data_IF_137780106556
#
_entry.id   IF_137780106556
#
_cell.length_a   1.000
_cell.length_b   1.000
_cell.length_c   1.000
_cell.angle_alpha   90.00
_cell.angle_beta   90.00
_cell.angle_gamma   90.00
#
_symmetry.space_group_name_H-M   'P 1'
#
loop_
_entity.id
_entity.type
_entity.pdbx_description
1 polymer ?
#
# COMPACT_ATOMS: atom_id res chain seq x y z
N UNK A 1 28.72 45.46 12.15
CA UNK A 1 30.32 44.01 12.23
C UNK A 1 28.69 43.18 12.04
N UNK A 2 28.81 42.16 10.81
CA UNK A 2 27.93 40.92 10.67
C UNK A 2 28.77 39.88 11.20
N UNK A 3 27.77 39.36 12.02
CA UNK A 3 27.82 38.32 13.10
C UNK A 3 27.70 37.06 12.56
N UNK A 4 29.51 36.71 12.12
CA UNK A 4 29.57 35.64 11.35
C UNK A 4 29.13 34.03 12.19
N UNK A 5 29.18 34.24 13.19
CA UNK A 5 28.32 32.96 13.65
C UNK A 5 26.62 32.89 14.03
N UNK A 6 26.08 33.86 13.70
CA UNK A 6 24.20 33.90 13.49
C UNK A 6 24.34 33.59 11.76
N UNK A 7 25.40 34.16 10.75
CA UNK A 7 25.04 33.72 9.63
C UNK A 7 25.35 32.41 9.32
N UNK A 8 26.65 31.38 10.02
CA UNK A 8 26.73 30.46 9.97
C UNK A 8 25.82 29.06 10.52
N UNK A 9 25.32 29.75 11.52
CA UNK A 9 24.28 28.75 12.46
C UNK A 9 22.67 28.95 11.17
N UNK A 10 22.50 29.84 10.35
CA UNK A 10 21.57 30.05 9.57
C UNK A 10 21.58 29.16 8.15
N UNK A 11 23.08 29.22 8.06
CA UNK A 11 23.36 28.51 6.57
C UNK A 11 23.32 27.28 7.10
N UNK A 12 23.79 26.23 8.29
CA UNK A 12 23.79 25.36 8.62
C UNK A 12 22.18 24.32 8.56
N UNK A 13 21.36 25.77 9.52
CA UNK A 13 19.99 25.16 9.24
C UNK A 13 19.44 25.10 7.87
N UNK A 14 19.69 25.97 7.13
CA UNK A 14 19.09 26.11 5.96
C UNK A 14 19.63 24.50 4.73
N UNK A 15 20.86 23.91 4.95
CA UNK A 15 21.65 22.95 4.31
C UNK A 15 20.89 21.70 4.97
N UNK A 16 20.59 21.72 6.19
CA UNK A 16 20.07 20.41 7.66
C UNK A 16 18.44 20.44 6.87
N UNK A 17 17.65 21.12 6.35
CA UNK A 17 16.72 21.32 5.74
C UNK A 17 16.41 20.87 4.41
N UNK A 18 17.49 21.48 3.99
CA UNK A 18 17.66 21.33 2.12
C UNK A 18 18.21 19.53 1.75
N UNK A 19 18.85 19.03 2.77
CA UNK A 19 19.15 17.52 3.28
C UNK A 19 18.16 16.50 3.31
N UNK A 20 16.85 17.21 3.76
CA UNK A 20 15.68 15.89 3.96
C UNK A 20 15.00 15.92 2.87
N UNK A 21 16.08 15.07 2.25
CA UNK A 21 15.50 14.64 0.59
C UNK A 21 14.34 14.20 0.81
N UNK A 22 13.32 14.10 0.01
CA UNK A 22 12.39 13.06 -0.62
C UNK A 22 12.70 12.18 -0.20
N UNK A 23 12.56 11.44 1.12
CA UNK A 23 12.18 9.60 1.27
C UNK A 23 11.13 9.30 0.39
N UNK A 24 11.09 9.22 -1.10
CA UNK A 24 9.49 8.55 -1.17
C UNK A 24 9.60 7.54 -0.53
N UNK A 25 8.49 7.48 0.50
CA UNK A 25 8.18 6.23 1.46
C UNK A 25 7.24 5.79 0.42
N UNK A 26 6.88 4.83 0.32
CA UNK A 26 5.71 4.23 -0.10
C UNK A 26 4.83 3.99 0.55
N UNK A 27 3.68 4.42 0.09
CA UNK A 27 2.71 4.07 0.58
C UNK A 27 2.32 3.08 0.95
N UNK A 28 2.06 2.60 2.66
CA UNK A 28 0.99 1.43 3.15
C UNK A 28 -0.46 1.72 2.97
N UNK A 29 -1.07 0.67 2.44
CA UNK A 29 -2.43 0.72 2.55
C UNK A 29 -2.96 -0.32 3.35
N UNK A 30 -4.12 0.03 4.30
CA UNK A 30 -4.34 -0.67 4.63
C UNK A 30 -5.92 -1.10 3.96
N UNK A 31 -5.77 -2.30 4.07
CA UNK A 31 -7.45 -2.67 3.44
C UNK A 31 -8.59 -3.25 4.03
N UNK A 32 -9.50 -3.16 3.76
CA UNK A 32 -10.89 -3.61 4.90
C UNK A 32 -11.75 -4.31 3.36
N UNK A 33 -12.15 -5.50 3.90
CA UNK A 33 -13.58 -5.84 2.99
C UNK A 33 -14.27 -6.93 4.03
N UNK A 34 -15.52 -6.21 4.04
CA UNK A 34 -16.43 -6.52 4.62
C UNK A 34 -17.73 -7.35 3.62
N UNK A 35 -17.53 -8.60 4.06
CA UNK A 35 -18.51 -9.75 4.52
C UNK A 35 -19.47 -9.80 4.45
N UNK A 36 -20.11 -9.41 5.92
CA UNK A 36 -20.83 -9.54 7.19
C UNK A 36 -22.69 -9.66 6.30
N UNK A 37 -22.99 -9.01 5.16
CA UNK A 37 -23.83 -8.63 4.06
C UNK A 37 -24.31 -10.31 2.68
N UNK A 38 -23.26 -10.86 3.08
CA UNK A 38 -22.97 -12.07 1.66
C UNK A 38 -23.01 -13.32 2.30
N UNK A 39 -23.81 -13.32 3.67
CA UNK A 39 -24.08 -14.80 4.22
C UNK A 39 -22.92 -15.30 4.68
N UNK A 40 -22.82 -16.44 4.96
CA UNK A 40 -21.86 -17.31 5.84
C UNK A 40 -21.04 -18.51 5.20
N UNK A 41 -21.30 -18.50 4.27
CA UNK A 41 -20.81 -19.38 3.12
C UNK A 41 -19.19 -19.41 3.00
N UNK A 42 -18.49 -20.60 2.63
CA UNK A 42 -17.13 -20.17 1.97
C UNK A 42 -17.40 -19.48 0.86
N UNK A 43 -16.14 -18.62 0.25
CA UNK A 43 -15.85 -18.06 -0.61
C UNK A 43 -14.36 -17.76 -0.93
N UNK A 44 -13.79 -17.78 -2.07
CA UNK A 44 -12.48 -17.76 -2.71
C UNK A 44 -12.31 -16.15 -2.44
N UNK A 45 -11.70 -15.57 -1.70
CA UNK A 45 -10.74 -13.57 -2.08
C UNK A 45 -9.95 -14.25 -2.93
N UNK A 46 -9.89 -13.68 -4.13
CA UNK A 46 -9.14 -13.61 -5.58
C UNK A 46 -7.49 -12.60 -5.38
N UNK A 47 -6.43 -12.26 -4.99
CA UNK A 47 -5.74 -11.45 -4.61
C UNK A 47 -4.35 -11.02 -5.63
N UNK A 48 -4.85 -10.29 -6.84
CA UNK A 48 -3.83 -10.54 -7.80
C UNK A 48 -2.90 -9.43 -8.38
N UNK A 49 -1.97 -9.23 -8.30
CA UNK A 49 -0.58 -8.10 -8.92
C UNK A 49 -0.10 -8.90 -11.08
N UNK A 50 -0.92 -7.79 -11.54
CA UNK A 50 -0.67 -7.77 -12.87
C UNK A 50 -0.35 -6.87 -13.52
N UNK A 51 0.78 -7.10 -14.58
CA UNK A 51 1.47 -6.43 -15.11
C UNK A 51 0.44 -5.96 -16.33
N UNK A 52 0.26 -4.48 -16.73
CA UNK A 52 -0.90 -4.10 -17.97
C UNK A 52 -0.21 -4.37 -18.77
N UNK A 53 1.36 -4.46 -19.05
CA UNK A 53 1.63 -4.91 -20.48
C UNK A 53 3.28 -5.45 -20.23
N UNK A 54 3.83 -6.42 -21.06
CA UNK A 54 4.80 -6.86 -21.11
C UNK A 54 6.94 -5.97 -20.89
N UNK A 55 5.56 -4.48 -20.98
CA UNK A 55 6.86 -3.15 -20.81
C UNK A 55 6.69 -2.88 -18.97
N UNK A 56 5.85 -3.68 -18.44
CA UNK A 56 5.41 -2.90 -17.11
C UNK A 56 6.81 -2.57 -16.50
N UNK A 57 7.18 -2.16 -15.54
CA UNK A 57 8.06 -1.93 -14.32
C UNK A 57 7.68 -3.26 -13.37
N UNK A 58 9.05 -3.71 -12.95
CA UNK A 58 9.48 -5.15 -11.85
C UNK A 58 8.02 -4.34 -10.59
N UNK A 59 7.28 -4.84 -10.16
CA UNK A 59 6.60 -4.66 -8.65
C UNK A 59 6.84 -5.73 -7.91
N UNK A 60 6.51 -5.37 -6.61
CA UNK A 60 6.74 -6.52 -5.64
C UNK A 60 5.38 -6.12 -4.65
N UNK A 61 4.37 -6.76 -4.89
CA UNK A 61 3.13 -6.22 -3.85
C UNK A 61 3.03 -7.40 -2.76
N UNK A 62 3.42 -6.45 -1.20
CA UNK A 62 3.63 -6.99 0.18
C UNK A 62 2.45 -7.32 0.74
N UNK A 63 1.95 -7.91 1.44
CA UNK A 63 0.53 -8.12 2.09
C UNK A 63 1.18 -8.61 3.15
N UNK A 64 1.02 -8.08 4.48
CA UNK A 64 0.67 -8.48 6.35
C UNK A 64 -0.02 -8.22 6.88
N UNK A 65 0.09 -8.42 8.24
CA UNK A 65 -1.24 -7.82 9.41
C UNK A 65 -2.39 -8.45 8.75
N UNK A 66 -2.53 -9.66 8.19
CA UNK A 66 -3.92 -10.31 8.03
C UNK A 66 -4.93 -10.89 9.13
N UNK A 67 -5.92 -9.99 9.21
CA UNK A 67 -7.47 -10.79 10.19
C UNK A 67 -8.28 -10.97 9.42
N UNK A 68 -9.31 -12.00 10.11
CA UNK A 68 -10.35 -12.27 9.96
C UNK A 68 -10.04 -13.93 9.46
N UNK A 69 -11.09 -14.64 8.56
CA UNK A 69 -11.38 -16.16 9.13
C UNK A 69 -10.56 -16.47 8.11
N UNK A 70 -9.52 -17.06 7.25
CA UNK A 70 -8.67 -17.47 6.53
C UNK A 70 -8.70 -19.25 6.80
N UNK A 71 -8.89 -19.50 5.50
CA UNK A 71 -8.85 -20.88 5.36
C UNK A 71 -6.87 -22.00 4.39
N UNK A 72 -7.40 -22.26 3.27
CA UNK A 72 -6.26 -22.98 2.49
C UNK A 72 -6.14 -21.69 1.50
N UNK A 73 -5.08 -21.69 1.17
CA UNK A 73 -4.39 -21.24 0.27
C UNK A 73 -3.64 -21.49 -0.93
N UNK A 74 -3.84 -20.95 -2.41
CA UNK A 74 -3.24 -21.51 -3.38
C UNK A 74 -2.71 -20.11 -3.91
N UNK A 75 -1.45 -20.25 -4.63
CA UNK A 75 -0.20 -19.48 -5.06
C UNK A 75 -0.44 -19.84 -6.61
N UNK A 76 0.08 -18.35 -7.71
CA UNK A 76 0.14 -18.99 -8.81
C UNK A 76 0.90 -17.33 -9.37
N UNK A 77 1.64 -17.75 -10.06
CA UNK A 77 2.42 -17.18 -10.96
C UNK A 77 3.68 -17.12 -9.79
N UNK A 78 4.49 -15.97 -9.72
CA UNK A 78 5.55 -15.65 -8.96
C UNK A 78 4.93 -15.22 -7.71
N UNK A 79 4.10 -15.88 -6.86
CA UNK A 79 3.51 -15.63 -5.41
C UNK A 79 4.16 -16.46 -4.42
N UNK A 80 4.27 -16.18 -3.33
CA UNK A 80 4.88 -16.68 -2.05
C UNK A 80 4.50 -16.10 -1.07
N UNK A 81 4.84 -17.02 0.15
CA UNK A 81 4.23 -16.48 1.82
C UNK A 81 3.10 -17.48 2.63
N UNK A 82 2.62 -16.71 3.22
CA UNK A 82 1.68 -17.66 4.38
C UNK A 82 0.79 -16.51 4.96
N UNK A 83 -0.52 -16.75 4.83
CA UNK A 83 -1.35 -15.86 5.28
C UNK A 83 -1.00 -16.01 7.19
N UNK A 84 -1.02 -15.02 8.18
CA UNK A 84 -0.51 -14.79 9.46
C UNK A 84 0.73 -14.65 9.77
N UNK A 85 1.87 -14.60 8.37
CA UNK A 85 3.04 -14.22 8.14
C UNK A 85 3.00 -12.86 7.17
N UNK A 86 3.66 -12.84 5.75
CA UNK A 86 3.28 -12.12 4.93
C UNK A 86 3.15 -12.87 3.75
N UNK A 87 2.59 -12.35 2.78
CA UNK A 87 2.70 -12.65 1.07
C UNK A 87 2.96 -11.73 0.19
N UNK A 88 4.10 -12.26 -0.91
CA UNK A 88 4.74 -11.26 -1.67
C UNK A 88 3.74 -11.68 -2.89
N UNK A 89 3.81 -11.00 -3.82
CA UNK A 89 3.22 -10.92 -4.74
C UNK A 89 3.77 -10.64 -6.31
N UNK A 90 4.55 -11.03 -7.39
CA UNK A 90 5.45 -10.11 -8.11
C UNK A 90 4.94 -10.07 -9.39
N UNK A 91 5.54 -9.30 -9.89
CA UNK A 91 4.68 -9.25 -11.69
C UNK A 91 5.71 -9.72 -12.87
N UNK A 92 6.80 -9.91 -12.48
CA UNK A 92 7.60 -10.39 -13.62
C UNK A 92 7.50 -11.11 -14.49
N UNK A 93 6.37 -12.08 -14.31
CA UNK A 93 5.96 -13.52 -15.48
C UNK A 93 4.69 -12.94 -15.67
N UNK A 94 4.26 -11.34 -15.83
CA UNK A 94 3.16 -10.54 -16.04
C UNK A 94 2.16 -10.77 -15.16
N UNK A 95 2.03 -11.82 -14.31
CA UNK A 95 0.95 -11.57 -13.25
C UNK A 95 1.13 -12.81 -11.91
N UNK A 96 0.83 -12.56 -11.12
CA UNK A 96 0.93 -13.71 -9.38
C UNK A 96 -0.29 -13.40 -8.99
N UNK A 97 -0.76 -14.25 -8.27
CA UNK A 97 -1.77 -14.10 -7.38
C UNK A 97 -1.82 -15.44 -6.43
N UNK A 98 -2.94 -14.73 -5.41
CA UNK A 98 -3.21 -15.65 -3.87
C UNK A 98 -4.53 -15.98 -3.91
N UNK A 99 -4.73 -17.18 -4.75
CA UNK A 99 -6.49 -17.65 -4.32
C UNK A 99 -6.82 -18.03 -2.68
N UNK A 100 -7.28 -17.23 -1.84
CA UNK A 100 -7.29 -17.41 -0.44
C UNK A 100 -8.73 -17.90 -0.16
N UNK A 101 -9.24 -19.15 0.17
CA UNK A 101 -10.50 -19.56 0.91
C UNK A 101 -10.55 -18.50 2.02
N UNK A 102 -11.46 -17.92 2.18
CA UNK A 102 -12.38 -17.29 3.62
C UNK A 102 -13.77 -18.03 3.90
N UNK A 103 -14.01 -17.39 4.75
CA UNK A 103 -15.99 -17.58 5.53
C UNK A 103 -16.52 -16.53 5.35
N UNK A 104 -17.34 -16.21 4.90
CA UNK A 104 -18.30 -15.02 4.69
C UNK A 104 -18.63 -14.47 5.74
N UNK A 105 -19.35 -13.19 6.48
CA UNK A 105 -19.81 -13.01 7.31
C UNK A 105 -18.88 -12.25 8.31
N UNK A 106 -17.91 -11.97 7.89
CA UNK A 106 -16.93 -11.54 8.80
C UNK A 106 -16.54 -10.18 7.98
N UNK A 107 -15.19 -9.64 9.02
CA UNK A 107 -14.27 -8.19 7.77
C UNK A 107 -13.19 -9.23 7.61
N UNK A 108 -12.57 -9.27 6.99
CA UNK A 108 -11.31 -9.60 6.40
C UNK A 108 -10.62 -7.93 6.30
N UNK A 109 -9.19 -7.89 6.64
CA UNK A 109 -8.10 -6.74 6.43
C UNK A 109 -6.63 -7.39 6.01
N UNK A 110 -5.99 -6.69 5.45
CA UNK A 110 -4.38 -6.75 5.19
C UNK A 110 -3.87 -5.00 5.27
N UNK A 111 -2.58 -5.36 5.89
CA UNK A 111 -2.03 -3.84 4.57
C UNK A 111 -1.14 -4.33 3.60
N UNK A 112 -1.10 -4.06 2.63
CA UNK A 112 -0.88 -3.59 1.27
C UNK A 112 0.25 -2.94 0.86
N UNK A 113 1.70 -3.05 0.98
CA UNK A 113 2.54 -2.07 0.25
C UNK A 113 3.59 -2.35 -1.10
N UNK A 114 4.13 -1.31 -1.66
CA UNK A 114 4.50 -1.66 -3.10
C UNK A 114 5.68 -1.12 -2.89
N UNK A 115 6.47 -2.04 -3.44
CA UNK A 115 7.85 -1.75 -4.49
C UNK A 115 8.02 -1.92 -5.78
N UNK A 116 8.33 -0.48 -6.30
CA UNK A 116 8.39 -0.07 -7.66
C UNK A 116 9.79 0.11 -8.11
N UNK A 117 10.07 -1.17 -8.79
CA UNK A 117 11.67 -1.32 -9.07
C UNK A 117 11.71 0.12 -10.33
N UNK A 118 12.89 0.39 -11.00
CA UNK A 118 13.31 1.14 -11.88
C UNK A 118 12.87 0.77 -13.45
N UNK A 119 12.37 1.54 -14.15
CA UNK A 119 12.39 1.08 -15.42
C UNK A 119 11.07 0.78 -15.78
N UNK A 120 10.84 0.67 -17.35
CA UNK A 120 9.27 -0.08 -17.90
C UNK A 120 8.82 1.32 -17.51
N UNK A 121 7.59 1.28 -18.64
CA UNK A 121 7.34 2.72 -19.78
C UNK A 121 5.61 2.38 -19.06
N UNK A 122 4.82 1.24 -18.64
CA UNK A 122 3.54 0.99 -18.30
C UNK A 122 3.81 0.62 -17.10
N UNK A 123 2.25 0.14 -16.35
CA UNK A 123 1.76 0.33 -15.25
C UNK A 123 1.85 -1.39 -14.55
N UNK A 124 1.43 -1.38 -13.31
CA UNK A 124 0.61 -2.62 -13.10
C UNK A 124 -0.20 -2.48 -12.01
N UNK A 125 -1.33 -3.38 -11.97
CA UNK A 125 -2.64 -3.23 -11.11
C UNK A 125 -3.02 -4.44 -10.06
N UNK A 126 -2.71 -3.74 -8.61
CA UNK A 126 -3.48 -4.59 -8.13
C UNK A 126 -4.96 -4.83 -7.59
N UNK A 127 -5.70 -6.01 -7.85
CA UNK A 127 -7.09 -6.20 -7.16
C UNK A 127 -7.14 -7.45 -6.27
N UNK A 128 -8.47 -6.89 -6.00
CA UNK A 128 -9.28 -7.81 -5.36
C UNK A 128 -10.17 -8.20 -5.63
N UNK A 129 -10.48 -9.57 -5.80
CA UNK A 129 -12.05 -10.32 -6.14
C UNK A 129 -12.53 -11.02 -5.38
N UNK A 130 -13.65 -11.40 -5.48
CA UNK A 130 -14.72 -12.33 -4.27
C UNK A 130 -15.54 -13.26 -5.13
N UNK A 131 -15.08 -14.50 -5.10
CA UNK A 131 -16.02 -15.61 -5.57
C UNK A 131 -16.87 -16.79 -4.85
N UNK A 132 -17.40 -17.15 -5.66
CA UNK A 132 -17.95 -18.60 -5.00
C UNK A 132 -16.46 -19.38 -5.55
N UNK A 133 -16.96 -20.75 -4.49
CA UNK A 133 -15.83 -21.31 -3.93
C UNK A 133 -15.35 -22.52 -5.23
N UNK A 134 -16.66 -22.40 -6.57
CA UNK A 134 -16.93 -23.16 -7.79
C UNK A 134 -16.59 -22.54 -8.85
N UNK A 135 -15.78 -21.05 -8.50
CA UNK A 135 -15.73 -19.63 -9.50
C UNK A 135 -16.97 -20.01 -10.63
N UNK A 136 -17.92 -20.32 -10.32
CA UNK A 136 -19.46 -19.72 -11.28
C UNK A 136 -19.90 -18.29 -11.00
N UNK A 137 -19.29 -17.94 -9.79
CA UNK A 137 -19.78 -16.39 -10.19
C UNK A 137 -19.09 -15.83 -9.14
N UNK A 138 -18.96 -14.10 -8.87
CA UNK A 138 -18.51 -12.89 -8.30
C UNK A 138 -19.58 -13.11 -7.18
N UNK A 139 -18.80 -12.32 -6.13
CA UNK A 139 -20.15 -12.35 -4.89
C UNK A 139 -19.43 -10.63 -4.64
N UNK A 140 -20.77 -10.01 -4.33
CA UNK A 140 -20.83 -8.41 -3.79
C UNK A 140 -20.82 -7.50 -5.21
N UNK A 141 -19.68 -7.93 -5.87
CA UNK A 141 -19.76 -7.03 -7.28
C UNK A 141 -18.68 -7.62 -8.49
N UNK A 142 -19.39 -7.24 -9.54
CA UNK A 142 -18.79 -8.03 -11.11
C UNK A 142 -17.22 -7.52 -11.32
N UNK A 143 -17.26 -6.50 -10.22
CA UNK A 143 -15.79 -5.70 -10.66
C UNK A 143 -14.96 -5.87 -9.34
N UNK A 144 -13.92 -5.52 -9.50
CA UNK A 144 -12.80 -5.78 -8.30
C UNK A 144 -13.33 -5.00 -7.31
N UNK A 145 -13.03 -5.49 -5.93
CA UNK A 145 -14.11 -4.80 -4.82
C UNK A 145 -12.65 -3.84 -4.41
N UNK A 146 -11.42 -3.94 -4.52
CA UNK A 146 -10.21 -3.21 -4.74
C UNK A 146 -9.56 -3.41 -6.01
N UNK A 147 -9.30 -2.09 -6.18
CA UNK A 147 -7.99 -1.83 -7.67
C UNK A 147 -7.34 -0.91 -7.05
N UNK A 148 -6.04 -0.75 -7.44
CA UNK A 148 -4.33 -0.01 -6.93
C UNK A 148 -3.89 0.29 -7.87
N UNK A 149 -4.28 1.14 -8.98
CA UNK A 149 -3.14 1.14 -10.35
C UNK A 149 -2.06 1.86 -9.81
N UNK A 150 -0.59 1.28 -10.41
CA UNK A 150 1.06 1.62 -10.15
C UNK A 150 1.26 2.51 -11.25
N UNK A 151 1.74 3.20 -11.59
CA UNK A 151 2.10 3.77 -13.03
C UNK A 151 3.43 4.88 -12.68
N UNK A 152 4.21 4.23 -13.39
CA UNK A 152 5.21 4.82 -13.42
C UNK A 152 5.82 6.02 -13.07
N UNK A 153 6.36 6.91 -11.94
CA UNK A 153 6.86 8.15 -11.95
C UNK A 153 5.54 8.87 -11.39
N UNK A 154 4.38 8.47 -10.97
CA UNK A 154 3.39 9.18 -10.54
C UNK A 154 2.64 8.08 -9.13
N UNK A 155 1.78 9.13 -9.23
CA UNK A 155 1.14 8.76 -7.10
C UNK A 155 0.21 7.37 -7.62
N UNK A 156 -0.14 6.17 -7.28
CA UNK A 156 -0.95 5.27 -7.01
C UNK A 156 -1.97 5.79 -7.13
N UNK A 157 -3.25 5.45 -8.06
CA UNK A 157 -4.55 5.40 -8.28
C UNK A 157 -5.67 4.63 -7.72
N UNK A 158 -5.53 4.48 -6.18
CA UNK A 158 -6.53 3.59 -5.67
C UNK A 158 -8.36 3.99 -5.79
N UNK A 159 -9.00 2.49 -7.03
CA UNK A 159 -10.14 3.11 -6.98
C UNK A 159 -10.65 3.72 -5.39
N UNK A 160 -12.26 4.27 -5.66
CA UNK A 160 -12.95 4.70 -4.71
C UNK A 160 -13.36 3.36 -4.27
N UNK A 161 -13.64 3.50 -2.86
CA UNK A 161 -14.05 2.30 -1.94
C UNK A 161 -15.88 1.94 -2.46
N UNK A 162 -16.05 1.27 -2.07
CA UNK A 162 -17.18 1.03 -2.55
C UNK A 162 -18.16 -0.11 -1.15
N UNK A 163 -19.28 -0.76 -1.21
CA UNK A 163 -20.08 -1.09 -0.47
C UNK A 163 -19.46 -2.21 0.86
N UNK A 164 -18.59 -2.97 0.02
CA UNK A 164 -17.82 -4.68 0.25
C UNK A 164 -16.24 -4.34 0.91
N UNK A 165 -15.53 -3.00 0.06
CA UNK A 165 -14.53 -2.58 0.47
C UNK A 165 -13.68 -1.19 0.26
N UNK A 166 -12.72 -0.75 1.39
CA UNK A 166 -12.38 0.37 1.73
C UNK A 166 -10.91 0.02 1.81
N UNK A 167 -10.00 0.72 1.13
CA UNK A 167 -8.72 1.13 0.97
C UNK A 167 -8.13 2.37 2.21
N UNK A 168 -7.38 2.38 2.67
CA UNK A 168 -6.84 3.85 3.41
C UNK A 168 -5.29 3.49 3.52
N UNK A 169 -5.02 4.72 3.04
CA UNK A 169 -3.33 4.94 3.09
C UNK A 169 -2.83 5.31 4.07
N UNK A 170 -2.54 4.69 4.65
CA UNK A 170 -1.47 4.62 6.70
C UNK A 170 -0.53 5.33 6.39
N UNK A 171 -0.39 6.28 7.16
CA UNK A 171 1.02 7.61 6.93
C UNK A 171 2.01 6.69 7.65
N UNK A 172 3.42 6.67 7.12
CA UNK A 172 4.28 5.90 7.43
C UNK A 172 5.05 7.18 9.28
N UNK A 173 5.32 6.31 10.17
CA UNK A 173 6.03 6.58 11.70
C UNK A 173 6.88 7.31 10.98
N UNK A 174 7.81 7.59 9.46
CA UNK A 174 8.62 8.70 9.79
C UNK A 174 8.60 10.22 9.03
N UNK A 175 7.10 9.64 8.63
CA UNK A 175 6.53 11.03 8.15
C UNK A 175 6.37 11.99 9.46
N UNK A 176 4.91 11.36 10.47
CA UNK A 176 4.89 12.15 11.48
C UNK A 176 5.84 12.03 12.28
N UNK A 177 7.21 11.64 12.49
CA UNK A 177 8.10 11.63 13.28
C UNK A 177 8.65 13.31 12.08
N UNK A 178 9.05 12.94 11.31
CA UNK A 178 10.27 14.54 10.50
C UNK A 178 9.16 15.52 10.71
N UNK A 179 7.40 15.31 10.46
CA UNK A 179 6.40 16.41 10.95
C UNK A 179 6.66 17.22 12.12
N UNK A 180 6.95 16.13 13.21
CA UNK A 180 7.05 16.65 14.46
C UNK A 180 8.16 17.68 15.04
N UNK A 181 8.90 16.81 14.25
CA UNK A 181 10.75 17.38 14.31
C UNK A 181 10.69 18.37 13.52
N UNK A 182 10.07 19.04 12.48
CA UNK A 182 9.75 19.88 11.63
C UNK A 182 9.60 20.87 12.65
N UNK A 183 8.24 20.86 13.38
CA UNK A 183 7.63 21.68 14.20
C UNK A 183 8.08 22.05 15.62
N UNK A 184 8.99 21.12 15.76
CA UNK A 184 9.77 21.58 16.99
C UNK A 184 10.57 22.94 16.68
N UNK A 185 11.17 22.00 15.71
CA UNK A 185 12.39 23.44 15.18
C UNK A 185 11.86 24.78 14.88
N UNK A 186 10.99 24.78 14.43
CA UNK A 186 10.34 25.75 14.46
C UNK A 186 10.17 26.08 15.28
N UNK A 187 9.38 25.62 16.47
CA UNK A 187 9.12 26.13 17.67
C UNK A 187 10.22 26.95 18.59
N UNK A 188 11.27 26.11 18.37
CA UNK A 188 12.32 26.82 19.03
C UNK A 188 12.97 27.95 18.55
N UNK A 189 12.77 28.09 17.00
CA UNK A 189 13.24 29.11 16.94
C UNK A 189 12.65 30.46 16.89
N UNK A 190 11.34 30.16 16.89
CA UNK A 190 9.98 31.61 16.86
C UNK A 190 10.73 31.82 18.77
N UNK A 191 11.07 30.97 19.54
CA UNK A 191 11.30 31.03 21.36
C UNK A 191 12.59 31.76 21.18
N UNK A 192 13.83 31.56 20.49
CA UNK A 192 14.47 32.43 20.52
C UNK A 192 14.28 33.84 19.79
N UNK A 193 13.83 34.33 18.86
CA UNK A 193 13.19 35.24 18.34
C UNK A 193 12.23 36.17 19.39
N UNK A 194 11.87 35.51 20.05
CA UNK A 194 11.25 36.54 21.24
C UNK A 194 11.97 37.26 22.64
N UNK A 195 12.77 36.78 22.70
CA UNK A 195 13.86 36.56 23.95
C UNK A 195 15.39 37.71 23.41
#
# INVERSE_FOLDING_TARGET
MLNLKKILSRSLLAVALGACGSVFAFPVYHVTIDTRTLGTSNAVLDLELGALTGSAAPVTATLNHFMGAYGASDFSGNASGAIGGSVRLVNDAGYSGLLQSIMLGGLFSFDLSFDVGTGGLDGSSFTAMLYKPDFSATLGMDTPLVQIDLLPGQADVVAPGNAFAGVTAVPEPSTLLSMVTGLGLLGLGLRRRAR
#
